data_IF_844100588071
#
_entry.id   IF_844100588071
#
_cell.length_a   1.000
_cell.length_b   1.000
_cell.length_c   1.000
_cell.angle_alpha   90.00
_cell.angle_beta   90.00
_cell.angle_gamma   90.00
#
_symmetry.space_group_name_H-M   'P 1'
#
loop_
_entity.id
_entity.type
_entity.pdbx_description
1 polymer ?
#
# COMPACT_ATOMS: atom_id res chain seq x y z
N UNK A 1 13.75 17.24 25.53
CA UNK A 1 13.59 15.87 24.64
C UNK A 1 11.98 15.59 24.76
N UNK A 2 11.50 15.78 23.37
CA UNK A 2 9.86 15.82 22.82
C UNK A 2 9.96 14.72 22.39
N UNK A 3 9.10 14.29 23.08
CA UNK A 3 8.71 12.77 23.43
C UNK A 3 7.69 12.33 21.29
N UNK A 4 8.12 11.64 21.03
CA UNK A 4 7.08 11.45 19.31
C UNK A 4 5.57 11.23 20.09
N UNK A 5 4.96 12.14 19.99
CA UNK A 5 3.28 11.59 20.26
C UNK A 5 2.67 10.72 19.45
N UNK A 6 2.18 9.46 20.24
CA UNK A 6 1.72 8.32 19.75
C UNK A 6 0.11 8.66 19.01
N UNK A 7 -0.12 9.38 17.97
CA UNK A 7 -1.00 9.52 17.48
C UNK A 7 -1.63 8.22 17.06
N UNK A 8 -2.52 8.12 17.94
CA UNK A 8 -4.11 7.17 18.14
C UNK A 8 -4.59 7.38 17.07
N UNK A 9 -5.30 5.90 16.07
CA UNK A 9 -6.56 6.56 15.14
C UNK A 9 -7.02 7.62 15.95
N UNK A 10 -7.55 8.66 15.28
CA UNK A 10 -8.61 9.58 15.47
C UNK A 10 -10.07 8.72 15.67
N UNK A 11 -11.09 9.17 16.49
CA UNK A 11 -12.41 8.25 16.53
C UNK A 11 -12.77 8.49 14.89
N UNK A 12 -12.99 7.18 14.63
CA UNK A 12 -13.32 7.11 13.54
C UNK A 12 -14.26 8.68 12.91
N UNK A 13 -15.27 8.98 13.16
CA UNK A 13 -16.04 10.12 12.93
C UNK A 13 -14.66 11.28 12.35
N UNK A 14 -14.15 11.56 13.48
CA UNK A 14 -13.10 12.75 13.44
C UNK A 14 -11.82 12.66 12.25
N UNK A 15 -11.67 11.21 12.02
CA UNK A 15 -10.90 10.99 11.05
C UNK A 15 -11.57 11.18 9.64
N UNK A 16 -12.52 10.67 9.43
CA UNK A 16 -13.32 10.92 8.38
C UNK A 16 -13.48 12.32 7.61
N UNK A 17 -14.25 13.19 8.88
CA UNK A 17 -14.47 14.60 8.67
C UNK A 17 -13.04 15.07 8.76
N UNK A 18 -11.71 14.69 8.88
CA UNK A 18 -10.94 15.47 8.39
C UNK A 18 -10.66 14.99 6.75
N UNK A 19 -10.71 13.96 6.49
CA UNK A 19 -10.98 13.26 5.07
C UNK A 19 -12.20 14.28 4.29
N UNK A 20 -13.04 14.53 4.66
CA UNK A 20 -13.78 15.11 3.89
C UNK A 20 -13.35 16.95 3.58
N UNK A 21 -13.00 17.26 4.80
CA UNK A 21 -12.76 18.56 4.95
C UNK A 21 -11.25 18.85 3.83
N UNK A 22 -10.82 17.95 4.11
CA UNK A 22 -9.48 18.08 2.96
C UNK A 22 -9.74 17.23 1.17
N UNK A 23 -10.44 16.96 1.44
CA UNK A 23 -11.45 16.68 0.34
C UNK A 23 -11.73 18.03 -0.42
N UNK A 24 -13.10 18.33 -0.30
CA UNK A 24 -13.42 19.52 -0.43
C UNK A 24 -12.63 20.89 -0.88
N UNK A 25 -11.26 20.60 -0.09
CA UNK A 25 -10.11 21.63 -0.32
C UNK A 25 -9.53 21.24 -1.33
N UNK A 26 -9.27 20.19 -1.35
CA UNK A 26 -8.07 19.66 -2.93
C UNK A 26 -9.25 19.49 -4.16
N UNK A 27 -10.83 19.05 -3.89
CA UNK A 27 -11.31 19.61 -5.33
C UNK A 27 -12.11 21.01 -5.72
N UNK A 28 -11.66 22.29 -4.39
CA UNK A 28 -11.81 23.53 -4.63
C UNK A 28 -10.25 24.00 -5.10
N UNK A 29 -9.42 23.86 -4.74
CA UNK A 29 -7.89 23.73 -5.23
C UNK A 29 -7.39 23.35 -6.76
N UNK A 30 -7.75 22.41 -6.76
CA UNK A 30 -7.71 21.29 -8.65
C UNK A 30 -8.98 21.61 -9.44
N UNK A 31 -9.49 22.64 -9.32
CA UNK A 31 -10.84 23.17 -10.18
C UNK A 31 -12.13 21.97 -10.89
N UNK A 32 -12.33 20.77 -10.08
CA UNK A 32 -12.57 19.92 -10.82
C UNK A 32 -14.07 20.54 -11.10
N UNK A 33 -14.49 21.62 -10.61
CA UNK A 33 -16.06 22.17 -11.25
C UNK A 33 -15.42 23.05 -12.07
N UNK A 34 -14.14 23.16 -12.66
CA UNK A 34 -13.80 24.21 -13.76
C UNK A 34 -14.86 23.80 -15.17
N UNK A 35 -15.38 24.67 -16.11
CA UNK A 35 -16.00 23.89 -17.01
C UNK A 35 -14.92 23.60 -18.32
N UNK A 36 -13.22 24.00 -18.24
CA UNK A 36 -12.76 23.90 -19.44
C UNK A 36 -11.68 22.15 -18.97
N UNK A 37 -11.83 21.88 -17.53
CA UNK A 37 -11.56 20.60 -18.03
C UNK A 37 -12.56 19.16 -18.13
N UNK A 38 -11.71 18.02 -19.45
CA UNK A 38 -12.79 16.96 -20.02
C UNK A 38 -12.70 16.01 -18.39
N UNK A 39 -13.51 15.15 -19.08
CA UNK A 39 -13.96 13.78 -18.14
C UNK A 39 -12.68 13.29 -17.39
N UNK A 40 -11.50 13.19 -18.22
CA UNK A 40 -10.50 12.14 -18.10
C UNK A 40 -9.98 12.75 -16.82
N UNK A 41 -9.63 14.17 -17.06
CA UNK A 41 -9.00 15.45 -16.41
C UNK A 41 -9.62 15.32 -14.76
N UNK A 42 -10.64 15.76 -15.26
CA UNK A 42 -11.67 15.65 -13.99
C UNK A 42 -11.84 14.68 -13.14
N UNK A 43 -11.81 13.29 -13.50
CA UNK A 43 -11.43 12.08 -12.76
C UNK A 43 -10.21 12.14 -12.19
N UNK A 44 -9.23 12.27 -12.60
CA UNK A 44 -8.45 12.45 -12.36
C UNK A 44 -7.74 13.24 -11.08
N UNK A 45 -8.39 14.67 -11.23
CA UNK A 45 -8.42 15.15 -10.49
C UNK A 45 -8.69 15.14 -8.98
N UNK A 46 -10.20 14.30 -8.90
CA UNK A 46 -10.86 13.61 -8.15
C UNK A 46 -10.18 12.74 -7.52
N UNK A 47 -9.39 11.80 -7.72
CA UNK A 47 -8.90 10.96 -7.45
C UNK A 47 -7.50 11.49 -7.08
N UNK A 48 -6.54 12.65 -7.64
CA UNK A 48 -5.54 13.33 -6.44
C UNK A 48 -6.03 13.78 -5.23
N UNK A 49 -7.39 14.33 -5.29
CA UNK A 49 -7.92 15.49 -4.27
C UNK A 49 -8.47 14.32 -3.25
N UNK A 50 -8.61 12.72 -3.66
CA UNK A 50 -8.73 12.05 -2.55
C UNK A 50 -7.49 11.34 -2.25
N UNK A 51 -6.80 10.90 -2.47
CA UNK A 51 -5.14 10.58 -2.66
C UNK A 51 -4.74 11.22 -1.72
N UNK A 52 -4.78 12.77 -1.66
CA UNK A 52 -4.14 14.10 -0.96
C UNK A 52 -4.84 13.94 0.19
N UNK A 53 -6.31 14.04 0.60
CA UNK A 53 -7.11 13.95 1.74
C UNK A 53 -7.13 12.92 2.62
N UNK A 54 -6.70 11.65 1.82
CA UNK A 54 -6.38 10.16 2.81
C UNK A 54 -4.93 10.37 3.41
N UNK A 55 -3.95 11.41 2.80
CA UNK A 55 -2.59 11.20 3.10
C UNK A 55 -2.41 12.39 4.55
N UNK A 56 -2.99 13.09 4.02
CA UNK A 56 -2.99 14.15 5.17
C UNK A 56 -3.60 14.31 6.12
N UNK A 57 -5.20 13.53 6.28
CA UNK A 57 -5.83 12.86 6.97
C UNK A 57 -4.93 11.87 7.89
N UNK A 58 -4.16 11.16 7.42
CA UNK A 58 -3.65 10.31 8.17
C UNK A 58 -2.09 10.78 8.99
N UNK A 59 -1.64 11.99 8.41
CA UNK A 59 -0.75 12.39 8.70
C UNK A 59 0.69 11.93 8.15
N UNK A 60 2.12 11.88 8.62
CA UNK A 60 3.26 11.83 7.79
C UNK A 60 3.61 10.65 9.05
N UNK A 61 2.62 9.56 9.49
CA UNK A 61 3.45 8.67 10.61
C UNK A 61 3.46 6.99 9.50
N UNK A 62 2.82 6.96 8.80
CA UNK A 62 3.07 6.02 8.05
C UNK A 62 3.74 6.22 6.76
N UNK A 63 4.42 5.47 6.55
CA UNK A 63 5.32 5.17 5.01
C UNK A 63 3.93 4.80 4.20
N UNK A 64 3.05 4.99 4.10
CA UNK A 64 2.41 5.24 2.56
C UNK A 64 1.73 6.24 2.53
N UNK A 65 1.02 6.88 3.82
CA UNK A 65 0.29 7.95 3.40
C UNK A 65 2.02 9.42 2.85
N UNK A 66 3.23 8.92 3.62
CA UNK A 66 4.07 9.86 3.00
C UNK A 66 4.52 9.69 1.60
N UNK A 67 4.13 8.18 0.86
CA UNK A 67 4.59 7.75 -0.37
C UNK A 67 3.53 8.71 -1.24
N UNK A 68 1.86 8.22 -0.91
CA UNK A 68 1.12 9.15 -1.68
C UNK A 68 1.29 10.74 -1.56
N UNK A 69 1.50 11.52 -0.58
CA UNK A 69 2.12 12.87 -0.40
C UNK A 69 3.18 13.55 -1.21
N UNK A 70 4.29 12.35 -1.28
CA UNK A 70 4.79 12.08 -2.56
C UNK A 70 5.05 12.30 -3.70
N UNK A 71 3.99 11.42 -4.33
CA UNK A 71 3.29 11.26 -5.68
C UNK A 71 2.94 12.84 -5.89
N UNK A 72 2.26 13.31 -4.99
CA UNK A 72 1.23 14.31 -5.49
C UNK A 72 2.04 15.26 -5.23
N UNK A 73 3.56 15.51 -4.94
CA UNK A 73 4.23 17.32 -5.09
C UNK A 73 4.43 17.33 -6.31
N UNK A 74 4.28 18.96 -6.75
CA UNK A 74 5.01 19.03 -8.73
C UNK A 74 5.92 18.85 -8.43
N UNK A 75 6.89 18.80 -8.13
CA UNK A 75 8.19 18.72 -8.25
C UNK A 75 8.83 17.12 -8.06
N UNK A 76 8.05 16.44 -8.20
CA UNK A 76 8.43 14.83 -8.21
C UNK A 76 8.38 13.99 -9.15
N UNK A 77 8.30 14.17 -10.68
CA UNK A 77 9.06 13.14 -11.90
C UNK A 77 10.61 13.27 -11.83
N UNK A 78 10.72 12.69 -10.65
CA UNK A 78 12.43 11.74 -10.42
C UNK A 78 12.34 10.67 -10.45
N UNK A 79 12.67 9.41 -11.80
CA UNK A 79 12.80 8.16 -12.10
C UNK A 79 13.17 7.68 -10.64
N UNK A 80 12.78 6.30 -10.47
CA UNK A 80 13.45 5.47 -9.22
C UNK A 80 15.40 5.65 -9.45
N UNK A 81 15.96 6.26 -9.00
CA UNK A 81 17.21 5.81 -9.27
C UNK A 81 17.59 4.00 -8.69
N UNK A 82 17.80 3.68 -10.10
CA UNK A 82 18.38 2.89 -10.36
C UNK A 82 19.97 2.50 -9.84
N UNK A 83 18.90 2.05 -8.11
CA UNK A 83 20.46 1.29 -7.76
C UNK A 83 21.12 0.21 -8.33
N UNK A 84 22.65 0.50 -8.67
CA UNK A 84 23.42 -0.34 -9.54
C UNK A 84 23.52 -1.52 -8.23
N UNK A 85 23.86 -2.78 -9.05
CA UNK A 85 23.90 -3.57 -8.75
C UNK A 85 25.35 -3.63 -7.54
N UNK A 86 25.68 -3.62 -6.57
CA UNK A 86 27.14 -3.61 -6.07
C UNK A 86 27.77 -5.40 -6.64
N UNK A 87 28.75 -5.02 -7.17
CA UNK A 87 29.62 -6.22 -8.03
C UNK A 87 30.49 -6.72 -6.60
N UNK A 88 30.21 -7.84 -6.26
CA UNK A 88 30.71 -9.02 -5.20
C UNK A 88 31.40 -10.08 -6.14
N UNK A 89 32.20 -10.19 -6.78
CA UNK A 89 33.51 -11.41 -7.56
C UNK A 89 33.64 -11.72 -6.62
N UNK A 90 32.94 -13.08 -6.53
CA UNK A 90 33.98 -14.73 -6.18
C UNK A 90 34.04 -15.28 -7.25
N UNK A 91 35.63 -15.13 -7.24
CA UNK A 91 36.41 -15.61 -8.26
C UNK A 91 36.78 -16.86 -7.19
N UNK A 92 36.69 -18.11 -8.16
CA UNK A 92 37.66 -19.34 -7.73
C UNK A 92 37.31 -20.41 -8.59
N UNK A 93 38.60 -21.74 -8.57
CA UNK A 93 38.60 -21.71 -10.00
C UNK A 93 38.17 -23.31 -10.47
N UNK A 94 38.03 -24.22 -11.69
CA UNK A 94 37.97 -25.17 -12.36
C UNK A 94 38.61 -26.05 -11.78
N UNK A 95 38.72 -27.34 -11.38
CA UNK A 95 39.65 -28.09 -11.55
C UNK A 95 38.94 -29.46 -11.86
N UNK A 96 39.39 -30.25 -12.67
CA UNK A 96 38.82 -31.82 -13.00
C UNK A 96 39.33 -32.73 -12.38
N UNK A 97 38.99 -34.08 -12.54
CA UNK A 97 39.52 -35.02 -11.96
C UNK A 97 38.78 -35.88 -10.87
N UNK A 98 38.55 -36.95 -10.96
CA UNK A 98 38.52 -38.42 -11.70
C UNK A 98 37.86 -39.24 -11.10
N UNK A 99 37.55 -40.46 -12.25
CA UNK A 99 36.52 -41.71 -11.79
C UNK A 99 37.26 -42.62 -10.92
N UNK A 100 36.76 -42.44 -9.92
CA UNK A 100 36.66 -44.16 -9.23
C UNK A 100 35.02 -44.83 -8.59
N UNK A 101 34.50 -45.73 -9.27
CA UNK A 101 33.38 -46.75 -8.67
C UNK A 101 33.65 -47.37 -7.40
N UNK A 102 32.79 -47.01 -6.70
CA UNK A 102 32.82 -47.88 -4.85
C UNK A 102 31.23 -48.44 -4.95
N UNK A 103 31.49 -49.60 -4.81
CA UNK A 103 30.53 -50.53 -5.02
C UNK A 103 29.13 -50.53 -3.53
N UNK A 104 28.11 -50.29 -3.97
CA UNK A 104 26.48 -50.34 -3.17
C UNK A 104 26.76 -51.10 -1.66
N UNK A 105 27.11 -50.59 -1.06
CA UNK A 105 26.61 -50.38 0.28
C UNK A 105 25.01 -50.47 0.32
N UNK A 106 24.14 -51.01 0.68
CA UNK A 106 22.81 -51.04 0.86
C UNK A 106 22.42 -50.70 2.31
N UNK A 107 22.56 -49.19 2.40
CA UNK A 107 21.89 -48.34 3.31
C UNK A 107 20.87 -49.06 3.16
N UNK A 108 20.19 -49.54 4.06
CA UNK A 108 18.24 -49.59 4.07
C UNK A 108 18.05 -48.26 4.27
N UNK A 109 17.04 -48.05 3.63
CA UNK A 109 16.47 -46.56 2.78
C UNK A 109 15.28 -46.38 4.81
N UNK A 110 16.14 -46.30 5.05
CA UNK A 110 15.08 -45.33 6.44
C UNK A 110 13.53 -45.17 6.07
N UNK A 111 12.81 -44.58 6.21
CA UNK A 111 11.55 -43.86 5.67
C UNK A 111 12.03 -42.72 6.18
N UNK A 112 12.56 -41.72 4.97
CA UNK A 112 12.74 -40.50 5.20
C UNK A 112 11.10 -39.76 4.48
N UNK A 113 9.96 -39.83 5.30
CA UNK A 113 9.16 -39.14 4.23
C UNK A 113 7.98 -38.44 4.59
N UNK A 114 8.16 -38.37 6.13
CA UNK A 114 7.52 -37.46 6.62
C UNK A 114 8.19 -36.21 7.18
N UNK A 115 9.80 -36.07 7.53
CA UNK A 115 10.39 -35.00 7.51
C UNK A 115 10.47 -34.06 6.40
N UNK A 116 11.10 -34.59 5.17
CA UNK A 116 11.35 -34.01 4.11
C UNK A 116 9.88 -33.54 3.27
N UNK A 117 8.74 -34.31 3.48
CA UNK A 117 7.47 -33.86 2.63
C UNK A 117 7.18 -32.46 3.51
N UNK A 118 7.40 -32.39 5.04
CA UNK A 118 7.04 -31.46 5.92
C UNK A 118 7.86 -30.26 5.52
N UNK A 119 8.74 -30.30 5.21
CA UNK A 119 10.07 -29.83 4.68
C UNK A 119 9.90 -28.44 3.24
N UNK A 120 9.69 -29.64 2.39
CA UNK A 120 8.92 -29.22 1.13
C UNK A 120 7.60 -28.47 1.04
N UNK A 121 6.59 -29.22 1.98
CA UNK A 121 5.16 -28.44 2.05
C UNK A 121 5.40 -26.49 2.90
N UNK A 122 6.64 -26.74 3.66
CA UNK A 122 7.10 -25.64 4.35
C UNK A 122 7.49 -24.57 3.52
N UNK A 123 8.52 -24.90 2.44
CA UNK A 123 9.17 -24.55 1.36
C UNK A 123 8.19 -24.16 0.13
N UNK A 124 6.85 -24.74 -0.03
CA UNK A 124 6.22 -24.42 -0.52
C UNK A 124 5.17 -23.20 -0.26
N UNK A 125 4.55 -23.17 1.12
CA UNK A 125 4.18 -21.93 2.50
C UNK A 125 5.03 -20.77 1.67
N UNK A 126 6.45 -21.25 2.34
CA UNK A 126 7.38 -19.64 1.99
C UNK A 126 7.33 -19.14 0.73
N UNK A 127 7.36 -19.55 -0.64
CA UNK A 127 7.30 -19.37 -1.98
C UNK A 127 5.68 -18.68 -2.23
N UNK A 128 4.34 -19.50 -1.40
CA UNK A 128 3.25 -18.48 -1.82
C UNK A 128 3.29 -17.46 -0.65
N UNK A 129 3.55 -17.07 0.27
CA UNK A 129 3.58 -16.09 1.32
C UNK A 129 4.87 -15.15 0.65
N UNK A 130 5.98 -15.49 0.30
CA UNK A 130 6.87 -14.54 -0.79
C UNK A 130 5.76 -13.89 -1.99
N UNK A 131 5.32 -14.68 -2.95
CA UNK A 131 4.57 -13.93 -3.77
C UNK A 131 3.60 -13.14 -3.62
N UNK A 132 2.62 -13.20 -2.25
CA UNK A 132 1.57 -12.84 -1.73
C UNK A 132 2.46 -11.44 -1.45
N UNK A 133 3.34 -11.42 -0.63
CA UNK A 133 3.98 -10.18 0.24
C UNK A 133 4.41 -9.65 -0.96
N UNK A 134 4.91 -10.26 -2.44
CA UNK A 134 5.20 -8.96 -3.55
C UNK A 134 4.29 -8.73 -4.01
N UNK A 135 3.29 -9.24 -4.04
CA UNK A 135 1.28 -8.13 -3.99
C UNK A 135 1.73 -7.36 -3.23
N UNK A 136 1.31 -8.02 -2.39
CA UNK A 136 1.00 -6.68 -1.26
C UNK A 136 1.60 -5.36 -1.88
N UNK A 137 3.11 -5.51 -2.07
CA UNK A 137 4.34 -4.41 -2.13
C UNK A 137 4.19 -3.11 -3.04
N UNK A 138 3.24 -3.76 -3.93
CA UNK A 138 2.44 -3.24 -5.52
C UNK A 138 1.51 -2.52 -5.38
N UNK A 139 0.30 -2.80 -4.16
CA UNK A 139 -0.56 -2.52 -4.23
C UNK A 139 -0.87 -1.36 -2.80
N UNK A 140 -0.08 -1.61 -2.11
CA UNK A 140 -0.06 -0.52 -1.11
C UNK A 140 1.28 0.84 -0.97
N UNK A 141 1.22 1.78 -0.85
CA UNK A 141 1.53 3.01 -1.26
C UNK A 141 3.06 2.87 -0.52
N UNK A 142 3.92 2.78 -1.25
CA UNK A 142 5.62 2.85 -0.47
C UNK A 142 6.02 1.34 -0.24
N UNK A 143 5.60 0.69 -0.83
CA UNK A 143 5.39 -0.79 0.02
C UNK A 143 6.31 -1.45 -0.62
N UNK A 144 7.51 -1.37 -1.76
CA UNK A 144 8.34 -2.16 -2.48
C UNK A 144 9.42 -1.90 -1.43
N UNK A 145 10.25 -1.30 -0.75
CA UNK A 145 10.93 -1.05 0.03
C UNK A 145 10.79 -1.95 1.92
N UNK A 146 9.47 -2.42 2.22
CA UNK A 146 9.24 -2.48 3.25
C UNK A 146 9.45 -4.10 3.83
N UNK A 147 9.74 -4.77 5.15
CA UNK A 147 9.81 -5.65 4.89
C UNK A 147 8.61 -6.32 5.65
N UNK A 148 8.46 -7.60 5.95
CA UNK A 148 7.31 -8.54 6.27
C UNK A 148 6.16 -7.75 6.84
N UNK A 149 6.62 -7.54 8.54
CA UNK A 149 6.05 -6.87 9.39
C UNK A 149 5.50 -5.51 9.27
N UNK A 150 6.39 -4.90 8.72
CA UNK A 150 6.06 -3.21 8.96
C UNK A 150 5.12 -3.39 7.27
N UNK A 151 5.16 -4.34 6.30
CA UNK A 151 4.40 -4.12 5.71
C UNK A 151 2.88 -4.30 5.55
N UNK A 152 2.71 -5.54 6.54
CA UNK A 152 1.65 -6.21 6.90
C UNK A 152 1.12 -4.88 7.99
N UNK A 153 1.89 -4.08 9.04
CA UNK A 153 1.06 -2.97 9.42
C UNK A 153 0.54 -1.96 8.59
N UNK A 154 1.41 -1.48 7.88
CA UNK A 154 0.84 -0.32 7.02
C UNK A 154 -0.40 -0.98 6.01
N UNK A 155 -0.72 -2.14 5.79
CA UNK A 155 -1.40 -2.70 4.90
C UNK A 155 -2.91 -2.59 5.43
N UNK A 156 -2.56 -2.67 6.82
CA UNK A 156 -3.65 -2.97 7.97
C UNK A 156 -4.51 -1.28 7.63
N UNK A 157 -3.43 -0.64 8.34
CA UNK A 157 -3.48 0.85 8.37
C UNK A 157 -4.11 1.52 7.26
N UNK A 158 -3.58 0.98 5.81
CA UNK A 158 -4.10 1.57 4.47
C UNK A 158 -5.54 0.77 4.70
N UNK A 159 -5.55 0.02 4.49
CA UNK A 159 -7.12 -0.78 4.44
C UNK A 159 -8.77 0.28 5.42
N UNK A 160 -8.49 0.26 6.34
CA UNK A 160 -8.91 0.91 7.85
C UNK A 160 -8.93 2.41 6.84
N UNK A 161 -8.27 3.16 6.36
CA UNK A 161 -8.02 4.55 5.50
C UNK A 161 -8.90 4.68 4.60
N UNK A 162 -8.75 3.50 3.31
CA UNK A 162 -9.28 3.28 2.41
C UNK A 162 -10.84 3.15 2.51
N UNK A 163 -11.10 2.34 3.93
CA UNK A 163 -12.54 2.28 4.39
C UNK A 163 -13.06 3.64 4.16
N UNK A 164 -12.52 4.32 5.25
CA UNK A 164 -13.08 5.47 5.50
C UNK A 164 -13.29 6.89 4.42
N UNK A 165 -11.78 6.61 3.48
CA UNK A 165 -12.02 7.64 2.44
C UNK A 165 -13.51 7.34 1.71
N UNK A 166 -14.04 5.98 1.26
CA UNK A 166 -14.89 5.52 0.81
C UNK A 166 -16.25 6.31 1.35
N UNK A 167 -16.57 5.73 2.57
CA UNK A 167 -17.25 6.32 3.36
C UNK A 167 -17.40 8.19 3.28
N UNK A 168 -16.60 8.55 3.13
CA UNK A 168 -16.68 10.01 3.52
C UNK A 168 -17.07 10.43 2.03
N UNK A 169 -16.73 9.83 0.83
CA UNK A 169 -17.21 10.10 -0.62
C UNK A 169 -18.78 9.58 -1.03
N UNK A 170 -19.22 8.78 -0.22
CA UNK A 170 -20.45 8.09 -0.15
C UNK A 170 -21.32 9.14 0.51
N UNK A 171 -20.80 9.74 1.70
CA UNK A 171 -21.61 10.89 2.28
C UNK A 171 -21.84 11.98 1.71
N UNK A 172 -20.97 12.53 0.71
CA UNK A 172 -20.90 13.66 -0.12
C UNK A 172 -21.58 13.51 -1.14
N UNK A 173 -22.00 12.14 -1.78
CA UNK A 173 -22.89 11.86 -3.21
C UNK A 173 -23.99 11.86 -2.23
N UNK A 174 -24.67 11.30 -1.09
CA UNK A 174 -26.30 11.48 -0.57
C UNK A 174 -26.21 12.75 -0.28
N UNK A 175 -24.96 13.49 0.04
CA UNK A 175 -25.82 15.45 0.47
C UNK A 175 -26.19 15.49 -0.59
N UNK A 176 -25.35 15.51 -2.20
CA UNK A 176 -25.38 16.45 -3.14
C UNK A 176 -26.43 15.44 -3.94
N UNK A 177 -26.72 14.54 -3.41
CA UNK A 177 -28.15 14.07 -4.28
C UNK A 177 -29.34 13.77 -3.22
N UNK A 178 -29.31 14.68 -2.15
CA UNK A 178 -30.58 14.80 -1.66
C UNK A 178 -31.21 15.79 -2.00
N UNK A 179 -33.10 15.44 -1.88
CA UNK A 179 -33.72 16.43 -2.75
C UNK A 179 -33.41 17.68 -1.76
N UNK A 180 -33.10 18.82 -3.15
CA UNK A 180 -33.21 20.28 -2.68
C UNK A 180 -34.95 20.79 -1.96
N UNK A 181 -35.35 20.25 -0.84
CA UNK A 181 -36.80 20.63 -0.91
C UNK A 181 -36.64 21.09 0.74
N UNK A 182 -35.98 21.79 1.10
CA UNK A 182 -35.87 22.72 2.78
C UNK A 182 -37.92 22.40 2.71
N UNK A 183 -38.41 21.70 3.92
CA UNK A 183 -39.71 21.79 4.36
C UNK A 183 -40.61 23.08 4.11
N UNK A 184 -41.65 22.50 2.99
CA UNK A 184 -43.05 23.31 3.57
C UNK A 184 -43.28 23.32 4.89
N UNK A 185 -42.93 23.83 5.91
CA UNK A 185 -43.83 24.64 7.25
C UNK A 185 -44.12 25.86 6.95
N UNK A 186 -45.58 25.92 6.86
CA UNK A 186 -46.24 26.91 7.18
C UNK A 186 -47.77 27.06 6.70
N UNK A 187 -49.04 26.79 7.16
CA UNK A 187 -50.09 27.09 6.84
C UNK A 187 -51.14 26.28 6.26
N UNK A 188 -51.68 25.21 6.68
CA UNK A 188 -53.17 24.91 7.30
C UNK A 188 -53.34 24.14 8.29
#
# INVERSE_FOLDING_TARGET
MSSPGSVGMPGSKKFRQAILKNLLLGLRKGGAASRGMGFHERRSAIRRAADAALATARGAAPRWSRSLAAELSPQGRLPPATSAPSSSECKLPSKMSCAKRIPRRRLRARPKSRATAKQAAGALARVMVRKRARALREIVPGGRGMDECTLLGETLDYAVSLKAQVEAMQLLLRTLQAPKNPSLLKHQ
#
